data_IF_723932794482
#
_entry.id   IF_723932794482
#
_cell.length_a   1.000
_cell.length_b   1.000
_cell.length_c   1.000
_cell.angle_alpha   90.00
_cell.angle_beta   90.00
_cell.angle_gamma   90.00
#
_symmetry.space_group_name_H-M   'P 1'
#
loop_
_entity.id
_entity.type
_entity.pdbx_description
1 polymer ?
#
# COMPACT_ATOMS: atom_id res chain seq x y z
N UNK A 1 -9.01 -7.94 -9.53
CA UNK A 1 -8.32 -6.39 -9.96
C UNK A 1 -7.92 -5.67 -8.69
N UNK A 2 -6.87 -4.58 -8.84
CA UNK A 2 -6.58 -4.02 -7.65
C UNK A 2 -6.98 -2.95 -7.52
N UNK A 3 -6.92 -2.41 -6.35
CA UNK A 3 -7.51 -1.48 -5.81
C UNK A 3 -6.92 -0.35 -5.86
N UNK A 4 -7.05 0.61 -6.61
CA UNK A 4 -6.89 1.99 -6.62
C UNK A 4 -6.14 2.39 -4.97
N UNK A 5 -4.64 2.16 -5.07
CA UNK A 5 -4.39 2.79 -4.05
C UNK A 5 -4.64 4.38 -3.46
N UNK A 6 -4.46 5.38 -4.91
CA UNK A 6 -5.26 6.77 -4.93
C UNK A 6 -6.32 6.90 -4.25
N UNK A 7 -7.72 5.54 -4.14
CA UNK A 7 -8.94 6.25 -4.19
C UNK A 7 -8.59 5.67 -2.41
N UNK A 8 -7.74 4.58 -2.22
CA UNK A 8 -7.92 3.96 -0.99
C UNK A 8 -7.18 5.49 0.15
N UNK A 9 -6.32 5.94 -0.37
CA UNK A 9 -5.65 6.88 0.31
C UNK A 9 -6.83 7.80 0.50
N UNK A 10 -7.55 8.65 -0.61
CA UNK A 10 -8.21 9.78 -0.63
C UNK A 10 -9.52 9.53 0.07
N UNK A 11 -10.04 8.34 0.74
CA UNK A 11 -11.00 7.81 1.37
C UNK A 11 -10.81 8.21 2.51
N UNK A 12 -9.20 7.17 3.19
CA UNK A 12 -8.83 7.59 4.24
C UNK A 12 -8.85 9.04 5.10
N UNK A 13 -7.65 9.86 4.10
CA UNK A 13 -7.81 10.88 4.35
C UNK A 13 -9.26 11.76 4.61
N UNK A 14 -10.91 11.75 3.87
CA UNK A 14 -11.23 12.15 4.03
C UNK A 14 -12.23 11.58 5.20
N UNK A 15 -11.88 10.55 5.76
CA UNK A 15 -12.52 9.97 6.92
C UNK A 15 -12.04 10.55 7.76
N UNK A 16 -10.61 11.42 8.15
CA UNK A 16 -10.03 11.58 8.97
C UNK A 16 -10.10 13.57 9.04
N UNK A 17 -11.45 14.03 8.04
CA UNK A 17 -11.65 15.14 7.56
C UNK A 17 -10.43 16.13 7.27
N UNK A 18 -9.36 15.65 6.59
CA UNK A 18 -7.95 16.64 6.62
C UNK A 18 -8.40 16.39 4.83
N UNK A 19 -7.78 18.29 5.06
CA UNK A 19 -7.49 18.36 3.29
C UNK A 19 -6.26 17.60 2.68
N UNK A 20 -6.21 18.02 1.34
CA UNK A 20 -5.12 17.23 0.67
C UNK A 20 -4.02 18.19 1.07
N UNK A 21 -3.96 19.33 1.20
CA UNK A 21 -2.66 20.86 2.04
C UNK A 21 -2.61 19.81 3.08
N UNK A 22 -3.42 20.34 4.10
CA UNK A 22 -3.16 19.43 5.10
C UNK A 22 -2.79 18.21 5.72
N UNK A 23 -2.71 17.38 4.88
CA UNK A 23 -2.11 15.86 4.82
C UNK A 23 -0.82 16.24 4.19
N UNK A 24 -1.08 17.05 2.95
CA UNK A 24 0.60 16.81 2.72
C UNK A 24 1.48 17.81 3.39
N UNK A 25 1.06 19.23 4.19
CA UNK A 25 1.62 19.47 5.01
C UNK A 25 2.15 19.02 6.24
N UNK A 26 1.47 17.91 6.78
CA UNK A 26 1.76 17.29 7.97
C UNK A 26 2.79 15.93 7.96
N UNK A 27 2.39 15.55 6.63
CA UNK A 27 3.82 14.52 6.11
C UNK A 27 5.32 15.08 5.67
N UNK A 28 5.05 16.35 5.08
CA UNK A 28 5.90 17.01 4.95
C UNK A 28 6.40 16.56 3.34
N UNK A 29 5.22 16.50 2.55
CA UNK A 29 4.96 16.41 1.21
C UNK A 29 4.84 17.07 0.53
N UNK A 30 4.55 17.57 -1.05
CA UNK A 30 4.21 18.53 -2.10
C UNK A 30 3.28 18.22 -1.94
N UNK A 31 2.16 19.37 -2.14
CA UNK A 31 0.58 19.00 -2.10
C UNK A 31 -0.11 18.37 -3.57
N UNK A 32 1.07 19.28 -5.04
CA UNK A 32 0.69 18.71 -6.15
C UNK A 32 0.80 17.31 -6.51
N UNK A 33 2.16 16.46 -5.45
CA UNK A 33 2.34 15.40 -5.88
C UNK A 33 1.32 14.30 -5.15
N UNK A 34 1.49 15.16 -3.80
CA UNK A 34 0.17 14.27 -3.15
C UNK A 34 -1.43 13.84 -3.95
N UNK A 35 -1.61 14.98 -4.85
CA UNK A 35 -3.37 15.06 -5.49
C UNK A 35 -3.05 14.26 -6.59
N UNK A 36 -1.49 14.30 -7.23
CA UNK A 36 -1.29 13.31 -8.65
C UNK A 36 -1.32 11.57 -7.62
N UNK A 37 -0.83 11.52 -6.69
CA UNK A 37 -0.87 10.00 -6.36
C UNK A 37 -2.32 9.23 -5.70
N UNK A 38 -3.47 10.77 -5.37
CA UNK A 38 -4.59 10.22 -5.09
C UNK A 38 -5.41 10.37 -6.59
N UNK A 39 -4.93 10.60 -7.98
CA UNK A 39 -5.39 10.92 -8.64
C UNK A 39 -5.21 9.56 -9.56
N UNK A 40 -4.15 8.81 -9.45
CA UNK A 40 -3.58 7.58 -9.93
C UNK A 40 -2.58 7.95 -10.91
N UNK A 41 -2.20 9.05 -11.02
CA UNK A 41 -1.78 9.81 -12.44
C UNK A 41 -0.48 9.05 -12.87
N UNK A 42 -0.51 8.45 -13.63
CA UNK A 42 0.96 7.37 -14.15
C UNK A 42 2.36 8.18 -13.89
N UNK A 43 3.47 7.64 -13.35
CA UNK A 43 4.24 8.01 -12.89
C UNK A 43 4.52 8.19 -11.53
N UNK A 44 3.23 8.01 -11.26
CA UNK A 44 3.07 8.78 -9.50
C UNK A 44 2.79 7.51 -8.54
N UNK A 45 2.65 6.24 -8.94
CA UNK A 45 1.87 5.47 -8.34
C UNK A 45 3.48 4.63 -7.16
N UNK A 46 4.75 5.10 -7.38
CA UNK A 46 5.71 4.35 -6.53
C UNK A 46 5.75 5.67 -5.84
N UNK A 47 5.17 5.13 -4.50
CA UNK A 47 5.31 6.39 -3.08
C UNK A 47 6.55 5.81 -2.43
N UNK A 48 7.68 6.07 -1.84
CA UNK A 48 8.10 5.52 -1.37
C UNK A 48 8.30 4.79 0.45
N UNK A 49 8.76 4.29 0.66
CA UNK A 49 8.33 3.25 2.02
C UNK A 49 8.20 4.06 3.21
N UNK A 50 9.42 5.25 3.41
CA UNK A 50 8.97 5.96 4.18
C UNK A 50 8.14 6.94 4.40
N UNK A 51 7.71 7.46 3.33
CA UNK A 51 6.22 8.46 2.97
C UNK A 51 5.11 7.64 3.41
N UNK A 52 4.86 6.48 2.33
CA UNK A 52 4.14 5.62 3.30
C UNK A 52 3.93 5.23 4.52
N UNK A 53 4.90 5.57 5.50
CA UNK A 53 4.72 5.35 7.20
C UNK A 53 4.14 6.30 7.55
N UNK A 54 5.13 7.42 6.88
CA UNK A 54 4.09 9.08 7.69
C UNK A 54 2.74 9.27 7.18
N UNK A 55 2.74 8.76 5.90
CA UNK A 55 0.90 8.77 5.44
C UNK A 55 0.24 8.13 6.31
N UNK A 56 0.95 6.84 6.75
CA UNK A 56 0.21 6.06 7.91
C UNK A 56 -0.13 6.56 8.80
N UNK A 57 1.36 7.00 9.98
CA UNK A 57 1.01 7.53 11.04
C UNK A 57 -0.42 9.32 10.83
N UNK A 58 -0.21 9.61 9.79
CA UNK A 58 -0.98 11.24 10.00
C UNK A 58 -1.99 10.57 9.28
N UNK A 59 -2.80 9.51 8.86
CA UNK A 59 -3.84 8.59 8.46
C UNK A 59 -4.33 7.51 9.76
N UNK A 60 -3.89 7.54 10.52
CA UNK A 60 -4.08 6.71 11.92
C UNK A 60 -4.42 4.54 11.25
N UNK A 61 -3.45 4.31 10.08
CA UNK A 61 -3.78 3.06 9.38
C UNK A 61 -2.46 2.69 9.64
N UNK A 62 -2.75 1.23 9.80
CA UNK A 62 -1.47 0.57 10.04
C UNK A 62 -0.12 0.30 9.05
N UNK A 63 0.51 0.86 8.91
CA UNK A 63 2.22 0.97 8.47
C UNK A 63 2.00 0.27 7.41
N UNK A 64 2.02 -1.53 7.63
CA UNK A 64 2.06 -2.72 7.13
C UNK A 64 0.79 -2.30 5.61
N UNK A 65 -0.58 -2.23 6.44
CA UNK A 65 -1.50 -2.27 5.41
C UNK A 65 -1.72 -0.72 4.36
N UNK A 66 -1.06 0.47 4.38
CA UNK A 66 -0.84 1.21 3.79
C UNK A 66 0.34 0.77 2.73
N UNK A 67 1.40 0.35 3.23
CA UNK A 67 2.75 -0.29 2.25
C UNK A 67 1.39 -1.08 1.27
N UNK A 68 0.96 -2.26 1.73
CA UNK A 68 0.63 -3.32 0.89
C UNK A 68 -0.51 -2.44 -0.24
N UNK A 69 -1.48 -1.99 0.58
CA UNK A 69 -2.30 -1.41 -0.50
C UNK A 69 -1.18 -0.42 -1.62
N UNK A 70 -0.26 0.01 -1.50
CA UNK A 70 0.52 0.88 -2.25
C UNK A 70 0.88 -0.15 -2.95
N UNK A 71 0.75 -1.75 -3.22
CA UNK A 71 1.31 -2.30 -3.73
C UNK A 71 2.89 -2.84 -3.75
N UNK A 72 3.30 -2.57 -2.28
CA UNK A 72 4.66 -2.64 -2.05
C UNK A 72 4.64 -3.90 -0.88
N UNK A 73 6.01 -4.58 -0.59
CA UNK A 73 6.22 -5.44 0.57
C UNK A 73 7.12 -4.80 1.57
N UNK A 74 6.67 -4.33 3.05
CA UNK A 74 7.58 -4.04 3.71
C UNK A 74 8.45 -4.77 4.06
N UNK A 75 9.72 -3.81 3.55
CA UNK A 75 11.12 -3.76 3.41
C UNK A 75 11.51 -5.10 4.83
N UNK A 76 11.35 -5.17 5.61
CA UNK A 76 12.04 -6.45 6.63
C UNK A 76 11.27 -7.84 6.21
N UNK A 77 10.11 -7.61 5.74
CA UNK A 77 9.61 -9.11 5.53
C UNK A 77 10.19 -9.25 4.20
N UNK A 78 10.50 -8.31 3.46
CA UNK A 78 10.52 -8.75 2.00
C UNK A 78 12.64 -9.34 2.25
N UNK A 79 13.13 -8.71 3.22
CA UNK A 79 14.03 -9.29 3.64
C UNK A 79 14.63 -10.56 3.74
N UNK A 80 13.25 -11.16 4.94
CA UNK A 80 13.25 -12.13 5.22
C UNK A 80 12.94 -13.27 3.82
N UNK A 81 11.87 -12.63 3.21
CA UNK A 81 11.69 -13.81 1.83
C UNK A 81 12.71 -13.80 1.22
N UNK A 82 13.48 -12.75 1.06
CA UNK A 82 14.99 -13.21 0.00
C UNK A 82 16.03 -14.14 0.99
N UNK A 83 16.02 -14.21 2.14
CA UNK A 83 16.87 -14.90 2.94
C UNK A 83 16.12 -16.02 3.51
N UNK A 84 14.79 -16.45 3.47
CA UNK A 84 14.57 -18.07 3.43
C UNK A 84 13.65 -18.05 1.77
N UNK A 85 13.97 -18.88 1.09
CA UNK A 85 12.91 -19.32 0.06
C UNK A 85 12.22 -20.29 -0.03
N UNK A 86 11.86 -20.65 0.89
CA UNK A 86 11.00 -21.54 1.58
C UNK A 86 9.53 -21.09 2.02
N UNK A 87 9.88 -19.72 2.36
CA UNK A 87 8.27 -18.91 2.62
C UNK A 87 7.72 -18.20 1.48
N UNK A 88 8.83 -17.95 0.61
CA UNK A 88 7.88 -18.19 -0.99
C UNK A 88 7.25 -19.26 -1.37
N UNK A 89 7.81 -20.38 -1.01
CA UNK A 89 7.02 -21.61 -1.59
C UNK A 89 5.71 -21.77 -0.68
N UNK A 90 5.66 -21.46 0.22
CA UNK A 90 5.11 -21.79 1.60
C UNK A 90 3.57 -20.72 0.67
N UNK A 91 3.68 -19.25 0.95
CA UNK A 91 2.90 -18.29 0.39
C UNK A 91 2.22 -18.57 -0.64
N UNK A 92 3.17 -19.39 -1.69
CA UNK A 92 2.64 -19.77 -2.98
C UNK A 92 1.59 -20.64 -3.05
N UNK A 93 1.84 -21.73 -2.18
CA UNK A 93 1.41 -22.80 -1.84
C UNK A 93 0.02 -22.75 -1.18
N UNK A 94 -0.36 -21.56 -0.49
CA UNK A 94 -1.63 -20.78 0.29
C UNK A 94 -2.50 -20.11 -0.66
N UNK A 95 -1.41 -19.41 -1.74
CA UNK A 95 -2.69 -18.80 -2.39
C UNK A 95 -2.94 -20.09 -3.73
N UNK A 96 -2.63 -21.18 -4.06
CA UNK A 96 -3.26 -21.87 -4.47
C UNK A 96 -4.24 -22.77 -3.80
N UNK A 97 -3.72 -23.28 -2.46
CA UNK A 97 -5.05 -23.25 -1.82
C UNK A 97 -6.17 -23.08 -2.05
N UNK A 98 -5.99 -21.74 -1.25
CA UNK A 98 -7.33 -20.45 -1.93
C UNK A 98 -7.89 -20.81 -3.15
N UNK A 99 -6.80 -20.81 -4.27
CA UNK A 99 -7.35 -20.63 -5.44
C UNK A 99 -8.30 -21.81 -5.73
N UNK A 100 -7.84 -22.97 -5.16
CA UNK A 100 -8.43 -24.40 -5.38
C UNK A 100 -9.39 -23.97 -5.04
N UNK A 101 -9.51 -24.42 -3.98
CA UNK A 101 -11.01 -24.04 -3.05
C UNK A 101 -11.90 -23.55 -3.27
N UNK A 102 -11.45 -22.20 -4.37
CA UNK A 102 -12.81 -21.29 -4.98
C UNK A 102 -12.93 -22.33 -6.44
N UNK A 103 -11.65 -22.23 -6.87
CA UNK A 103 -12.23 -22.30 -8.46
C UNK A 103 -11.97 -23.74 -8.50
N UNK A 104 -12.25 -24.52 -7.73
CA UNK A 104 -12.00 -25.87 -8.42
C UNK A 104 -11.24 -25.64 -9.92
N UNK A 105 -10.52 -25.74 -9.72
CA UNK A 105 -10.36 -26.16 -10.46
C UNK A 105 -9.61 -26.04 -11.78
N UNK A 106 -9.99 -26.01 -11.32
CA UNK A 106 -9.49 -26.16 -12.45
C UNK A 106 -8.47 -26.70 -13.23
#
# INVERSE_FOLDING_TARGET
MSKSFGKFLRRTRKRKKLTQRALASEVGINFTYLSKVENDVPGFSSVSEPTLEKLADALDVDPDKMITRAGKIPSDVRQVLVDDFSLVKEIRARKKADDGSTGGSQ
#
